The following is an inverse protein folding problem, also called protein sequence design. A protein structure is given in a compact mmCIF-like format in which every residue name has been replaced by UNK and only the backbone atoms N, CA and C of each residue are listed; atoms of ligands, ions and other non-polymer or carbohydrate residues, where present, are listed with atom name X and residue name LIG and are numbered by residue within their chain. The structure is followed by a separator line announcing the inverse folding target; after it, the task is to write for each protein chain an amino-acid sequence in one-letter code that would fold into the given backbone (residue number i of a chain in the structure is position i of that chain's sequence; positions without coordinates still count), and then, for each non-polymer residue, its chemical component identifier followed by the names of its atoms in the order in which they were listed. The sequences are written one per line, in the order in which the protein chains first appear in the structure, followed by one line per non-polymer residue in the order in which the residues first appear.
data_IF_124519018991
#
_entry.id   IF_124519018991
#
_cell.length_a   1.000
_cell.length_b   1.000
_cell.length_c   1.000
_cell.angle_alpha   90.00
_cell.angle_beta   90.00
_cell.angle_gamma   90.00
#
_symmetry.space_group_name_H-M   'P 1'
#
loop_
_entity.id
_entity.type
_entity.pdbx_description
1 polymer ?
#
# COMPACT_ATOMS: atom_id res chain seq x y z
N UNK A 1 -10.71 -4.31 -13.27
CA UNK A 1 -12.07 -4.11 -14.21
C UNK A 1 -12.90 -4.89 -14.68
N UNK A 2 -14.22 -4.51 -14.97
CA UNK A 2 -14.57 -6.10 -16.09
C UNK A 2 -15.10 -4.74 -17.11
N UNK A 3 -15.91 -5.11 -18.39
CA UNK A 3 -15.80 -4.55 -20.03
C UNK A 3 -16.74 -3.45 -19.59
N UNK A 4 -17.18 -2.62 -18.54
CA UNK A 4 -18.10 -1.61 -18.12
C UNK A 4 -16.95 -0.73 -17.35
N UNK A 5 -16.00 -0.88 -16.90
CA UNK A 5 -15.10 -0.30 -16.19
C UNK A 5 -15.22 -0.27 -14.53
N UNK A 6 -16.19 -1.61 -14.27
CA UNK A 6 -16.36 -1.67 -13.12
C UNK A 6 -15.60 -2.22 -12.24
N UNK A 7 -15.02 -1.49 -11.18
CA UNK A 7 -13.94 -2.12 -10.36
C UNK A 7 -14.08 -3.09 -9.65
N UNK A 8 -13.87 -4.51 -9.80
CA UNK A 8 -13.81 -5.44 -9.05
C UNK A 8 -12.64 -5.89 -7.89
N UNK A 9 -12.61 -5.97 -6.67
CA UNK A 9 -11.49 -6.64 -5.70
C UNK A 9 -11.50 -8.08 -6.05
N UNK A 10 -9.81 -8.33 -6.33
CA UNK A 10 -9.45 -10.00 -6.46
C UNK A 10 -8.36 -9.92 -5.53
N UNK A 11 -8.05 -11.00 -5.15
CA UNK A 11 -7.00 -11.40 -4.34
C UNK A 11 -7.14 -11.63 -3.13
N UNK A 12 -8.24 -12.58 -2.52
CA UNK A 12 -8.57 -12.52 -1.04
C UNK A 12 -7.38 -13.66 -0.18
N UNK A 13 -6.16 -13.59 -1.29
CA UNK A 13 -5.33 -15.05 -0.57
C UNK A 13 -4.77 -14.34 0.94
N UNK A 14 -4.76 -13.66 1.25
CA UNK A 14 -4.95 -12.42 2.42
C UNK A 14 -5.64 -12.39 3.68
N UNK A 15 -6.97 -12.59 2.24
CA UNK A 15 -7.70 -12.00 3.66
C UNK A 15 -8.58 -12.92 5.06
N UNK A 16 -8.72 -12.38 6.07
CA UNK A 16 -9.26 -13.01 7.45
C UNK A 16 -10.97 -12.78 7.66
N UNK A 17 -11.12 -14.21 7.96
CA UNK A 17 -12.79 -13.92 8.22
C UNK A 17 -12.53 -13.72 9.92
N UNK A 18 -13.52 -12.73 10.32
CA UNK A 18 -13.59 -12.65 11.93
C UNK A 18 -13.88 -13.60 12.58
N UNK A 19 -14.10 -14.82 13.30
CA UNK A 19 -14.24 -16.27 13.56
C UNK A 19 -15.01 -15.39 14.81
N UNK A 20 -14.87 -14.40 15.48
CA UNK A 20 -16.31 -14.54 16.65
C UNK A 20 -16.70 -13.10 17.13
N UNK A 21 -17.98 -12.40 17.28
CA UNK A 21 -18.72 -11.55 16.88
C UNK A 21 -17.77 -10.37 18.16
N UNK A 22 -17.05 -10.32 19.04
CA UNK A 22 -16.22 -9.73 20.09
C UNK A 22 -14.76 -9.42 19.65
N UNK A 23 -14.44 -10.37 18.87
CA UNK A 23 -12.92 -9.99 18.29
C UNK A 23 -13.01 -8.84 17.34
N UNK A 24 -11.94 -7.76 18.06
CA UNK A 24 -12.08 -6.03 17.43
C UNK A 24 -10.70 -6.70 16.38
N UNK A 25 -9.85 -7.52 16.67
CA UNK A 25 -8.55 -7.71 15.93
C UNK A 25 -8.38 -9.21 15.80
N UNK A 26 -7.36 -9.49 14.57
CA UNK A 26 -7.01 -10.87 14.89
C UNK A 26 -4.96 -10.66 14.69
N UNK A 27 -5.21 -11.27 15.44
CA UNK A 27 -3.59 -11.25 15.52
C UNK A 27 -2.53 -12.38 14.46
N UNK A 28 -2.00 -11.85 13.56
CA UNK A 28 -1.58 -12.29 12.77
C UNK A 28 0.04 -11.96 12.58
N UNK A 29 0.88 -12.94 12.09
CA UNK A 29 1.89 -12.54 11.40
C UNK A 29 2.10 -11.16 10.23
N UNK A 30 2.33 -10.25 10.54
CA UNK A 30 2.05 -9.35 9.66
C UNK A 30 2.20 -9.68 7.97
N UNK A 31 1.46 -9.43 7.15
CA UNK A 31 1.39 -9.97 5.92
C UNK A 31 0.33 -8.42 4.93
N UNK A 32 1.57 -8.12 4.18
CA UNK A 32 0.80 -7.08 3.05
C UNK A 32 1.66 -6.61 2.14
N UNK A 33 1.53 -5.61 1.35
CA UNK A 33 1.90 -4.90 0.34
C UNK A 33 3.07 -3.70 1.32
N UNK A 34 3.91 -3.55 0.65
CA UNK A 34 5.00 -1.82 1.35
C UNK A 34 4.14 -1.11 0.76
N UNK A 35 4.07 -0.34 1.42
CA UNK A 35 3.49 1.19 1.14
C UNK A 35 1.95 1.31 1.10
N UNK A 36 1.47 0.23 1.58
CA UNK A 36 0.12 -0.01 1.98
C UNK A 36 -0.99 -0.40 3.33
N UNK A 37 0.63 -0.75 4.19
CA UNK A 37 0.80 -1.20 5.07
C UNK A 37 0.31 -0.71 6.23
N UNK A 38 -0.89 -0.76 7.33
CA UNK A 38 -1.44 0.06 8.37
C UNK A 38 -0.12 0.01 9.08
N UNK A 39 0.32 1.31 9.80
CA UNK A 39 1.31 1.80 10.32
C UNK A 39 1.24 0.76 12.02
N UNK A 40 0.22 0.90 12.82
CA UNK A 40 -0.70 0.57 13.70
C UNK A 40 -0.48 -1.21 13.88
N UNK A 41 -0.85 -1.81 12.38
CA UNK A 41 -1.22 -3.16 12.02
C UNK A 41 0.53 -3.75 11.92
N UNK A 42 1.32 -2.93 11.22
CA UNK A 42 2.79 -3.22 11.49
C UNK A 42 3.83 -3.73 12.95
N UNK A 43 2.90 -2.44 13.54
CA UNK A 43 3.57 -2.38 15.30
C UNK A 43 2.94 -3.52 15.97
N UNK A 44 1.93 -3.59 16.12
CA UNK A 44 0.96 -4.24 17.24
C UNK A 44 0.24 -5.96 16.71
N UNK A 45 0.77 -6.07 14.98
CA UNK A 45 0.78 -6.94 14.77
C UNK A 45 -1.14 -7.82 14.79
N UNK A 46 -1.66 -6.41 15.10
CA UNK A 46 -3.05 -6.79 15.33
C UNK A 46 -3.71 -6.50 13.78
N UNK A 47 -4.31 -7.08 13.20
CA UNK A 47 -5.17 -6.73 11.64
C UNK A 47 -6.60 -6.33 12.14
N UNK A 48 -7.08 -5.53 11.65
CA UNK A 48 -8.24 -4.49 11.91
C UNK A 48 -9.09 -4.19 10.43
N UNK A 49 -10.20 -3.95 10.85
CA UNK A 49 -10.78 -3.05 9.67
C UNK A 49 -9.83 -2.08 9.52
N UNK A 50 -9.68 -1.20 10.47
CA UNK A 50 -8.99 0.17 10.15
C UNK A 50 -7.62 0.16 9.65
N UNK A 51 -7.45 -1.22 9.73
CA UNK A 51 -6.26 -1.26 8.14
C UNK A 51 -6.15 -1.61 7.28
N UNK A 52 -7.50 -2.07 6.88
CA UNK A 52 -8.04 -1.62 5.45
C UNK A 52 -8.50 -0.63 4.91
N UNK A 53 -9.42 0.30 5.77
CA UNK A 53 -9.72 1.95 5.68
C UNK A 53 -8.34 2.05 5.17
N UNK A 54 -7.36 2.50 6.14
CA UNK A 54 -5.75 2.52 5.88
C UNK A 54 -5.46 2.65 4.24
N UNK A 55 -5.43 1.40 4.22
CA UNK A 55 -4.98 0.66 3.02
C UNK A 55 -5.58 0.81 1.33
N UNK A 56 -7.16 1.13 2.12
CA UNK A 56 -7.72 1.48 0.68
C UNK A 56 -7.59 3.46 0.64
N UNK A 57 -7.24 4.24 1.93
CA UNK A 57 -6.99 5.51 1.36
C UNK A 57 -5.59 5.92 0.66
N UNK A 58 -4.95 4.91 0.67
CA UNK A 58 -3.48 4.93 -0.03
C UNK A 58 -3.92 4.53 -1.47
N UNK A 59 -4.35 3.56 -1.79
CA UNK A 59 -5.03 3.27 -3.06
C UNK A 59 -6.10 4.14 -3.95
N UNK A 60 -6.67 5.30 -2.93
CA UNK A 60 -8.10 6.03 -3.46
C UNK A 60 -6.49 7.39 -3.86
N UNK A 61 -5.49 7.52 -2.92
CA UNK A 61 -4.76 8.80 -3.54
C UNK A 61 -3.66 8.15 -4.91
N UNK A 62 -3.45 6.69 -5.34
CA UNK A 62 -2.70 6.47 -6.04
C UNK A 62 -3.37 6.91 -7.14
N UNK A 63 -4.77 6.67 -7.24
CA UNK A 63 -5.71 7.05 -8.61
C UNK A 63 -5.63 8.33 -8.59
N UNK A 64 -5.96 8.91 -7.42
CA UNK A 64 -6.08 10.50 -7.73
C UNK A 64 -4.66 11.16 -8.32
N UNK A 65 -3.74 10.52 -7.86
CA UNK A 65 -2.19 11.04 -8.14
C UNK A 65 -1.92 10.80 -9.23
N UNK A 66 -2.09 9.38 -10.13
CA UNK A 66 -1.59 8.77 -11.20
C UNK A 66 -0.56 8.42 -10.67
N UNK A 67 0.46 8.28 -9.40
CA UNK A 67 1.63 7.93 -8.84
C UNK A 67 1.48 7.03 -8.31
N UNK A 68 2.73 6.41 -8.09
CA UNK A 68 3.45 4.91 -7.28
C UNK A 68 3.26 5.80 -6.06
N UNK A 69 2.55 4.41 -4.97
CA UNK A 69 2.91 5.12 -3.55
C UNK A 69 4.14 4.93 -2.78
N UNK A 70 4.92 3.81 -3.26
CA UNK A 70 6.20 3.85 -2.83
C UNK A 70 7.46 4.19 -4.40
N UNK A 71 7.82 5.44 -4.01
CA UNK A 71 8.85 5.47 -4.88
C UNK A 71 10.04 4.83 -4.54
N UNK A 72 10.75 3.83 -5.70
CA UNK A 72 11.92 3.42 -5.24
C UNK A 72 13.15 4.55 -4.82
N UNK A 73 13.35 4.25 -3.88
CA UNK A 73 14.83 5.23 -3.60
C UNK A 73 15.76 4.95 -4.48
N UNK A 74 16.36 3.49 -5.15
CA UNK A 74 16.96 3.23 -5.98
C UNK A 74 16.78 3.50 -7.69
N UNK A 75 15.08 4.30 -7.81
CA UNK A 75 14.55 4.89 -9.47
C UNK A 75 14.94 6.11 -8.88
N UNK A 76 14.35 6.58 -8.23
CA UNK A 76 14.91 7.93 -7.79
C UNK A 76 16.22 8.70 -7.97
N UNK A 77 17.20 7.96 -6.89
CA UNK A 77 18.51 8.02 -7.52
C UNK A 77 19.28 7.85 -9.26
N UNK A 78 18.78 6.94 -9.63
CA UNK A 78 19.23 7.06 -10.88
C UNK A 78 18.52 7.94 -11.59
N UNK A 79 16.64 8.80 -11.81
CA UNK A 79 16.77 9.81 -12.20
C UNK A 79 17.58 10.90 -11.86
N UNK A 80 18.24 11.11 -10.73
CA UNK A 80 18.86 12.04 -10.34
C UNK A 80 20.32 12.42 -10.78
N UNK A 81 20.74 10.92 -11.07
CA UNK A 81 22.34 11.12 -11.69
C UNK A 81 22.29 11.65 -12.98
N UNK A 82 21.25 11.49 -13.63
CA UNK A 82 21.06 11.81 -14.64
C UNK A 82 21.19 13.55 -14.97
N UNK A 83 20.39 14.02 -14.00
CA UNK A 83 19.92 15.12 -14.14
C UNK A 83 21.39 15.90 -13.20
N UNK A 84 22.07 15.19 -12.48
CA UNK A 84 23.30 16.11 -11.71
C UNK A 84 24.61 16.01 -12.57
N UNK A 85 24.62 15.33 -13.40
CA UNK A 85 25.78 15.57 -14.29
C UNK A 85 25.53 16.83 -15.62
N UNK A 86 24.02 17.60 -15.47
CA UNK A 86 23.75 18.75 -16.43
C UNK A 86 24.17 19.87 -15.57
N UNK A 87 24.27 19.74 -14.35
CA UNK A 87 24.14 20.78 -13.26
C UNK A 87 25.82 20.81 -12.66
N UNK A 88 26.74 20.32 -13.10
CA UNK A 88 28.40 20.49 -13.23
C UNK A 88 28.57 20.96 -14.02
N UNK A 89 29.29 22.49 -14.03
CA UNK A 89 29.67 22.96 -14.74
C UNK A 89 31.47 22.66 -15.07
N UNK A 90 31.80 22.76 -16.17
CA UNK A 90 33.42 21.91 -16.51
C UNK A 90 34.46 22.68 -15.75
#
# INVERSE_FOLDING_TARGET
LDENLVAKVTDFGLSKTRLELDQTHTSTVVKGTFGYLDPEYFRRQQLTEKSDVYSFGVVLLEVLCARPTVVSLTEWGNKKKGQLEQIIDP
#
